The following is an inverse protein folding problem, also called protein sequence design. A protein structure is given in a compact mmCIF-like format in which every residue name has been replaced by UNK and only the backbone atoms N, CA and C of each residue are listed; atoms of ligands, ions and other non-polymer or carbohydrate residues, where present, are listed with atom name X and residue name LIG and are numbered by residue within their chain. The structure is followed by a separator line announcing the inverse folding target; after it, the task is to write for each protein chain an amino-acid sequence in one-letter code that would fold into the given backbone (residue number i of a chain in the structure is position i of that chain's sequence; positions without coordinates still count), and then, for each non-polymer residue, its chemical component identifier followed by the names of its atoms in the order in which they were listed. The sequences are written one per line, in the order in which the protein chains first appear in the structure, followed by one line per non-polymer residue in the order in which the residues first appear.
data_IF_828725410864
#
_entry.id   IF_828725410864
#
_cell.length_a   1.000
_cell.length_b   1.000
_cell.length_c   1.000
_cell.angle_alpha   90.00
_cell.angle_beta   90.00
_cell.angle_gamma   90.00
#
_symmetry.space_group_name_H-M   'P 1'
#
loop_
_entity.id
_entity.type
_entity.pdbx_description
1 polymer ?
#
# COMPACT_ATOMS: atom_id res chain seq x y z
N UNK A 1 11.40 9.43 -18.90
CA UNK A 1 10.97 10.63 -18.34
C UNK A 1 10.79 10.72 -16.97
N UNK A 2 10.66 11.82 -16.28
CA UNK A 2 10.39 12.15 -14.71
C UNK A 2 8.58 11.77 -15.16
N UNK A 3 7.90 11.57 -14.06
CA UNK A 3 6.88 11.19 -14.52
C UNK A 3 5.71 10.27 -15.22
N UNK A 4 6.73 9.64 -15.82
CA UNK A 4 6.60 7.92 -16.66
C UNK A 4 6.07 6.87 -15.53
N UNK A 5 5.18 6.50 -15.76
CA UNK A 5 5.73 4.66 -15.37
C UNK A 5 7.10 4.07 -15.40
N UNK A 6 7.41 3.91 -16.81
CA UNK A 6 9.12 4.10 -16.85
C UNK A 6 10.26 4.75 -16.07
N UNK A 7 9.98 5.67 -15.92
CA UNK A 7 11.00 6.69 -15.26
C UNK A 7 10.47 6.26 -13.80
N UNK A 8 9.27 5.82 -12.82
CA UNK A 8 8.90 5.32 -11.30
C UNK A 8 9.73 3.91 -11.45
N UNK A 9 9.51 2.89 -12.22
CA UNK A 9 10.58 1.67 -12.51
C UNK A 9 11.58 1.71 -12.09
N UNK A 10 12.45 2.58 -12.93
CA UNK A 10 14.10 2.53 -13.21
C UNK A 10 14.40 3.48 -11.51
N UNK A 11 13.48 4.37 -11.27
CA UNK A 11 13.59 4.68 -9.76
C UNK A 11 13.94 3.93 -8.64
N UNK A 12 12.59 3.33 -8.63
CA UNK A 12 12.58 2.15 -7.88
C UNK A 12 13.48 1.33 -7.50
N UNK A 13 14.07 0.59 -8.94
CA UNK A 13 15.11 -0.33 -8.75
C UNK A 13 16.16 0.54 -8.36
N UNK A 14 16.60 1.54 -9.24
CA UNK A 14 17.97 2.31 -8.38
C UNK A 14 18.12 2.48 -6.51
N UNK A 15 16.93 2.68 -6.14
CA UNK A 15 16.39 3.12 -4.87
C UNK A 15 16.71 1.80 -3.56
N UNK A 16 16.20 0.56 -4.52
CA UNK A 16 16.40 -0.98 -3.88
C UNK A 16 17.69 -1.15 -4.13
N UNK A 17 18.26 -0.79 -4.96
CA UNK A 17 19.77 -1.22 -4.79
C UNK A 17 20.49 -0.52 -4.26
N UNK A 18 20.75 0.66 -3.91
CA UNK A 18 21.33 1.45 -3.16
C UNK A 18 20.90 1.78 -1.79
N UNK A 19 19.65 1.33 -0.98
CA UNK A 19 18.90 1.45 0.34
C UNK A 19 18.59 0.19 0.65
N UNK A 20 18.88 -1.13 0.02
CA UNK A 20 18.57 -2.50 0.10
C UNK A 20 16.74 -2.80 -0.22
N UNK A 21 16.35 -3.74 0.31
CA UNK A 21 15.01 -4.12 0.20
C UNK A 21 13.97 -3.25 0.70
N UNK A 22 14.58 -3.25 2.05
CA UNK A 22 13.25 -2.72 3.35
C UNK A 22 13.49 -1.17 3.29
N UNK A 23 14.15 -0.62 2.07
CA UNK A 23 13.83 0.89 1.93
C UNK A 23 12.76 1.35 2.21
N UNK A 24 11.72 1.18 1.40
CA UNK A 24 10.12 1.38 1.20
C UNK A 24 9.54 1.22 2.47
N UNK A 25 10.29 0.27 2.97
CA UNK A 25 9.13 -0.24 4.56
C UNK A 25 9.46 0.23 5.49
N UNK A 26 10.82 0.42 6.05
CA UNK A 26 11.05 1.98 7.03
C UNK A 26 10.65 3.17 6.62
N UNK A 27 10.91 3.61 5.43
CA UNK A 27 10.19 4.80 5.13
C UNK A 27 8.24 4.98 5.64
N UNK A 28 7.73 4.15 4.92
CA UNK A 28 6.41 3.83 5.21
C UNK A 28 6.18 3.76 6.92
N UNK A 29 6.82 2.70 7.40
CA UNK A 29 6.78 2.77 8.87
C UNK A 29 7.17 4.16 9.69
N UNK A 30 8.37 5.14 9.42
CA UNK A 30 8.87 6.30 9.83
C UNK A 30 7.51 7.43 9.62
N UNK A 31 6.45 7.54 8.46
CA UNK A 31 6.20 7.93 7.92
C UNK A 31 4.69 7.62 8.97
N UNK A 32 4.19 6.60 9.20
CA UNK A 32 3.13 6.34 9.78
C UNK A 32 3.26 6.37 11.48
N UNK A 33 4.47 6.17 12.14
CA UNK A 33 4.12 6.68 13.08
C UNK A 33 4.26 8.39 13.68
N UNK A 34 4.68 8.79 12.67
CA UNK A 34 4.33 10.44 12.64
C UNK A 34 3.12 10.82 11.82
N UNK A 35 2.23 10.45 11.24
CA UNK A 35 0.87 10.57 10.94
C UNK A 35 -0.08 10.63 12.31
N UNK A 36 -0.69 11.51 12.39
CA UNK A 36 -1.92 11.85 13.30
C UNK A 36 -3.33 12.00 12.83
N UNK A 37 -3.47 12.18 11.81
CA UNK A 37 -4.34 12.29 10.82
C UNK A 37 -5.84 10.79 11.02
N UNK A 38 -5.13 9.76 11.50
CA UNK A 38 -5.18 8.46 11.65
C UNK A 38 -5.40 7.91 9.90
N UNK A 39 -5.20 6.39 10.78
CA UNK A 39 -4.98 5.96 8.77
C UNK A 39 -6.48 5.69 7.81
N UNK A 40 -6.27 4.76 6.98
CA UNK A 40 -7.45 4.78 6.18
C UNK A 40 -8.70 3.98 6.65
N UNK A 41 -8.92 3.93 7.96
CA UNK A 41 -9.98 3.26 8.37
C UNK A 41 -10.33 3.84 9.72
N UNK A 42 -9.19 5.30 9.67
CA UNK A 42 -10.14 6.16 11.01
C UNK A 42 -11.52 7.31 11.09
N UNK A 43 -12.01 7.50 11.76
CA UNK A 43 -12.84 8.15 12.37
C UNK A 43 -14.01 7.05 11.33
N UNK A 44 -15.42 7.38 11.91
CA UNK A 44 -16.97 7.19 11.32
C UNK A 44 -16.70 6.92 9.75
N UNK A 45 -16.19 7.90 8.87
CA UNK A 45 -16.17 7.68 7.14
C UNK A 45 -15.29 6.49 7.14
N UNK A 46 -14.15 6.91 7.68
CA UNK A 46 -12.82 5.59 7.36
C UNK A 46 -13.23 4.15 7.54
N UNK A 47 -14.34 4.20 8.58
CA UNK A 47 -14.67 2.67 9.08
C UNK A 47 -15.30 2.54 7.99
N UNK A 48 -16.35 3.07 7.47
CA UNK A 48 -17.49 2.88 6.59
C UNK A 48 -16.93 2.27 5.10
N UNK A 49 -15.66 3.21 5.10
CA UNK A 49 -15.04 2.96 3.50
C UNK A 49 -13.96 1.90 3.73
N UNK A 50 -13.55 1.69 5.01
CA UNK A 50 -12.52 0.67 5.15
C UNK A 50 -13.50 -1.01 5.17
N UNK A 51 -14.95 -1.05 5.42
CA UNK A 51 -15.49 -1.90 5.16
C UNK A 51 -16.44 -2.19 3.95
N UNK A 52 -16.65 -1.38 3.38
CA UNK A 52 -16.60 -1.55 1.35
C UNK A 52 -15.86 -2.11 0.97
N UNK A 53 -14.23 -1.53 1.12
CA UNK A 53 -13.36 -1.90 0.21
C UNK A 53 -12.99 -3.17 0.66
N UNK A 54 -12.86 -3.64 2.51
CA UNK A 54 -12.48 -5.06 2.29
C UNK A 54 -13.43 -5.87 2.32
N UNK A 55 -14.93 -5.56 1.93
CA UNK A 55 -15.78 -6.43 1.24
C UNK A 55 -15.65 -6.60 -0.20
N UNK A 56 -15.29 -5.75 -0.99
CA UNK A 56 -15.04 -6.02 -2.65
C UNK A 56 -13.72 -6.74 -2.15
N UNK A 57 -12.41 -6.31 -1.62
CA UNK A 57 -11.44 -6.94 -1.82
C UNK A 57 -11.65 -8.32 -1.34
N UNK A 58 -12.45 -9.05 -0.38
CA UNK A 58 -12.73 -10.55 -0.28
C UNK A 58 -13.41 -10.84 -1.34
N UNK A 59 -14.14 -10.21 -1.68
CA UNK A 59 -15.24 -10.79 -2.86
C UNK A 59 -14.04 -11.45 -3.96
N UNK A 60 -13.02 -10.59 -4.13
CA UNK A 60 -12.22 -10.65 -5.40
C UNK A 60 -11.60 -11.67 -5.04
N UNK A 61 -10.74 -11.55 -3.90
CA UNK A 61 -9.93 -12.52 -3.76
C UNK A 61 -9.97 -14.03 -4.42
N UNK A 62 -9.00 -14.63 -4.78
CA UNK A 62 -8.78 -15.80 -5.45
C UNK A 62 -8.03 -16.57 -4.54
N UNK A 63 -7.33 -16.49 -3.05
CA UNK A 63 -7.05 -16.94 -2.24
C UNK A 63 -7.64 -18.39 -1.43
N UNK A 64 -8.81 -18.36 -1.46
CA UNK A 64 -9.83 -19.34 -0.85
C UNK A 64 -10.82 -19.27 -1.67
N UNK A 65 -10.34 -19.83 -3.23
CA UNK A 65 -11.04 -20.50 -3.64
C UNK A 65 -10.64 -21.46 -4.49
N UNK A 66 -11.75 -22.28 -3.31
CA UNK A 66 -11.93 -23.76 -3.49
C UNK A 66 -11.62 -23.85 -4.98
N UNK A 67 -10.86 -25.07 -5.70
CA UNK A 67 -10.95 -24.92 -7.20
C UNK A 67 -11.18 -26.29 -7.01
N UNK A 68 -12.89 -26.49 -7.04
CA UNK A 68 -13.27 -28.16 -7.88
C UNK A 68 -12.98 -28.51 -9.50
#
# INVERSE_FOLDING_TARGET
MAGTVSGGRRAARKNMKKYGPDFYAKIGAKGGKKGHTGGFAAGNEGRERARKWGAVGGQISRRNKLTD
#
